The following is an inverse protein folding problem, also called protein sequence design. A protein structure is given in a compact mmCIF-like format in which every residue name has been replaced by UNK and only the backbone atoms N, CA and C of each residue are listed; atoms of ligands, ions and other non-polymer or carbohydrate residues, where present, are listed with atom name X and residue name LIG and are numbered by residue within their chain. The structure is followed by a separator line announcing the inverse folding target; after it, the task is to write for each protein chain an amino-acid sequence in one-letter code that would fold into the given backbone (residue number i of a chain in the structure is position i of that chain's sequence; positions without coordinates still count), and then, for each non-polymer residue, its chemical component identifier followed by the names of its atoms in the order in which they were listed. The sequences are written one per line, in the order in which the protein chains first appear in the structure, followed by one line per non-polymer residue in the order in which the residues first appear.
data_IF_149310465676
#
_entry.id   IF_149310465676
#
_cell.length_a   1.000
_cell.length_b   1.000
_cell.length_c   1.000
_cell.angle_alpha   90.00
_cell.angle_beta   90.00
_cell.angle_gamma   90.00
#
_symmetry.space_group_name_H-M   'P 1'
#
loop_
_entity.id
_entity.type
_entity.pdbx_description
1 polymer ?
#
# COMPACT_ATOMS: atom_id res chain seq x y z
N UNK A 1 17.38 -21.45 28.22
CA UNK A 1 16.02 -21.08 28.23
C UNK A 1 15.64 -20.40 27.32
N UNK A 2 15.95 -20.82 26.08
CA UNK A 2 15.34 -19.71 24.50
C UNK A 2 14.07 -19.36 24.45
N UNK A 3 14.06 -17.90 25.42
CA UNK A 3 12.94 -17.64 24.65
C UNK A 3 12.66 -17.36 23.36
N UNK A 4 11.98 -17.86 22.30
CA UNK A 4 11.53 -17.61 21.07
C UNK A 4 10.44 -16.71 20.78
N UNK A 5 11.12 -15.77 20.83
CA UNK A 5 10.23 -14.60 20.56
C UNK A 5 9.55 -14.95 19.02
N UNK A 6 8.04 -14.78 19.00
CA UNK A 6 7.48 -14.97 17.55
C UNK A 6 7.23 -14.06 16.87
N UNK A 7 8.43 -14.27 16.21
CA UNK A 7 8.65 -12.84 14.76
C UNK A 7 7.64 -13.35 14.35
N UNK A 8 6.39 -13.03 14.06
CA UNK A 8 5.91 -12.59 13.27
C UNK A 8 5.71 -12.59 12.02
N UNK A 9 5.12 -14.22 11.10
CA UNK A 9 4.73 -14.30 10.12
C UNK A 9 3.19 -13.17 10.01
N UNK A 10 3.09 -12.69 10.72
CA UNK A 10 1.55 -12.11 10.77
C UNK A 10 1.63 -10.25 10.26
N UNK A 11 3.31 -10.07 10.34
CA UNK A 11 3.72 -8.26 9.74
C UNK A 11 3.02 -8.55 8.56
N UNK A 12 3.55 -9.03 7.54
CA UNK A 12 3.33 -9.65 6.21
C UNK A 12 2.37 -9.45 5.71
N UNK A 13 0.86 -10.03 6.49
CA UNK A 13 -0.56 -10.57 6.33
C UNK A 13 -0.84 -9.22 6.17
N UNK A 14 -0.67 -8.39 7.83
CA UNK A 14 -1.40 -7.00 7.88
C UNK A 14 -0.63 -5.73 6.68
N UNK A 15 0.49 -5.63 6.31
CA UNK A 15 0.89 -4.73 5.43
C UNK A 15 0.29 -5.09 3.99
N UNK A 16 -0.01 -6.43 3.78
CA UNK A 16 -0.92 -6.60 2.57
C UNK A 16 -2.23 -6.22 2.63
N UNK A 17 -3.06 -6.60 4.03
CA UNK A 17 -4.28 -6.57 3.98
C UNK A 17 -4.20 -4.74 4.00
N UNK A 18 -3.56 -4.22 4.40
CA UNK A 18 -3.99 -2.68 4.55
C UNK A 18 -3.70 -2.01 3.18
N UNK A 19 -2.77 -2.25 2.68
CA UNK A 19 -2.90 -2.40 0.74
C UNK A 19 -3.94 -2.60 0.16
N UNK A 20 -5.14 -3.52 0.71
CA UNK A 20 -5.66 -4.00 -0.24
C UNK A 20 -7.16 -2.84 0.53
N UNK A 21 -7.34 -2.43 1.77
CA UNK A 21 -7.89 -1.70 2.11
C UNK A 21 -7.40 0.71 1.27
N UNK A 22 -6.01 0.87 1.29
CA UNK A 22 -5.73 1.52 0.68
C UNK A 22 -5.86 1.47 -1.30
N UNK A 23 -6.02 0.69 -1.26
CA UNK A 23 -6.54 0.49 -3.10
C UNK A 23 -8.15 1.10 -3.44
N UNK A 24 -8.95 0.95 -2.27
CA UNK A 24 -10.19 1.64 -2.04
C UNK A 24 -9.71 3.24 -1.61
N UNK A 25 -8.79 4.09 -1.32
CA UNK A 25 -7.84 5.31 -1.49
C UNK A 25 -6.43 5.31 -1.75
N UNK A 26 -6.29 5.23 -2.68
CA UNK A 26 -5.48 5.64 -3.60
C UNK A 26 -5.87 6.78 -3.98
N UNK A 27 -5.44 7.87 -3.64
CA UNK A 27 -5.25 9.74 -3.99
C UNK A 27 -4.62 9.00 -5.11
N UNK A 28 -5.20 8.94 -6.26
CA UNK A 28 -4.30 9.01 -7.93
C UNK A 28 -3.56 10.29 -7.79
N UNK A 29 -2.04 10.31 -7.47
CA UNK A 29 -1.58 11.20 -7.88
C UNK A 29 -1.86 11.46 -9.63
N UNK A 30 -2.71 11.02 -9.69
CA UNK A 30 -2.97 11.93 -11.40
C UNK A 30 -3.48 13.50 -10.37
N UNK A 31 -2.25 14.39 -11.27
CA UNK A 31 -2.35 15.89 -11.14
C UNK A 31 -3.93 16.32 -10.68
N UNK A 32 -3.71 17.05 -9.14
CA UNK A 32 -4.64 17.93 -8.67
C UNK A 32 -5.56 18.47 -9.66
N UNK A 33 -6.37 18.27 -10.20
CA UNK A 33 -7.45 18.50 -11.09
C UNK A 33 -7.92 19.03 -10.52
N UNK A 34 -8.02 20.56 -10.75
CA UNK A 34 -8.45 21.44 -9.65
C UNK A 34 -10.22 21.16 -9.24
N UNK A 35 -10.24 21.40 -8.14
CA UNK A 35 -11.91 20.83 -7.85
C UNK A 35 -12.95 21.59 -8.36
N UNK A 36 -12.88 22.49 -9.71
CA UNK A 36 -13.66 22.57 -10.51
C UNK A 36 -14.13 21.79 -11.80
N UNK A 37 -13.23 20.78 -12.20
CA UNK A 37 -13.12 19.59 -13.15
C UNK A 37 -13.93 18.06 -12.60
N UNK A 38 -14.32 18.37 -11.41
CA UNK A 38 -14.68 16.56 -10.64
C UNK A 38 -16.19 16.80 -11.25
N UNK A 39 -17.40 15.77 -11.79
CA UNK A 39 -18.32 15.71 -11.52
C UNK A 39 -19.22 15.41 -10.49
N UNK A 40 -20.07 15.96 -10.31
CA UNK A 40 -21.13 16.10 -8.61
C UNK A 40 -20.88 14.41 -8.18
N UNK A 41 -21.24 13.63 -9.58
CA UNK A 41 -20.90 11.96 -8.82
C UNK A 41 -19.29 12.08 -8.09
N UNK A 42 -18.11 12.52 -9.06
CA UNK A 42 -17.53 11.98 -8.13
C UNK A 42 -16.99 12.92 -6.75
N UNK A 43 -17.15 14.02 -6.63
CA UNK A 43 -17.39 14.77 -5.57
C UNK A 43 -18.76 14.08 -4.39
N UNK A 44 -18.98 13.52 -4.82
CA UNK A 44 -20.12 12.49 -3.61
C UNK A 44 -19.62 11.52 -3.15
N UNK A 45 -18.73 10.82 -3.96
CA UNK A 45 -17.98 9.72 -3.47
C UNK A 45 -17.21 9.55 -2.46
N UNK A 46 -17.53 8.60 -1.81
CA UNK A 46 -16.41 8.74 0.06
C UNK A 46 -17.22 10.36 0.74
N UNK A 47 -17.94 10.74 0.25
CA UNK A 47 -18.12 12.26 1.21
C UNK A 47 -20.02 12.05 2.07
N UNK A 48 -20.56 11.59 1.10
CA UNK A 48 -21.82 11.17 0.80
C UNK A 48 -22.32 9.78 1.02
N UNK A 49 -23.55 9.15 1.95
CA UNK A 49 -23.61 8.17 2.07
C UNK A 49 -23.78 7.27 0.74
N UNK A 50 -23.64 6.47 0.45
CA UNK A 50 -23.01 5.11 -0.73
C UNK A 50 -24.74 5.36 -1.66
N UNK A 51 -26.02 5.17 -1.00
CA UNK A 51 -27.03 5.05 -1.65
C UNK A 51 -26.79 6.16 -2.37
N UNK A 52 -26.49 7.57 -1.71
CA UNK A 52 -27.26 8.95 -2.10
C UNK A 52 -25.92 9.62 -3.43
N UNK A 53 -24.75 8.63 -3.46
CA UNK A 53 -24.27 8.59 -4.42
C UNK A 53 -24.41 7.90 -5.59
N UNK A 54 -25.13 6.64 -5.62
CA UNK A 54 -25.76 6.09 -6.53
C UNK A 54 -27.04 7.14 -7.36
N UNK A 55 -27.47 7.69 -6.31
CA UNK A 55 -28.68 8.63 -6.82
C UNK A 55 -28.07 9.80 -7.53
N UNK A 56 -27.10 10.34 -6.76
CA UNK A 56 -26.47 11.97 -7.77
C UNK A 56 -25.76 11.38 -8.96
N UNK A 57 -25.23 10.25 -9.31
CA UNK A 57 -24.04 9.83 -10.41
C UNK A 57 -25.50 9.41 -11.34
N UNK A 58 -26.69 8.87 -11.29
CA UNK A 58 -27.79 8.19 -12.29
C UNK A 58 -28.37 9.48 -12.58
N UNK A 59 -28.22 10.43 -11.51
CA UNK A 59 -29.38 11.89 -11.55
C UNK A 59 -28.52 12.85 -13.17
N UNK A 60 -27.01 12.47 -12.65
CA UNK A 60 -26.12 13.49 -13.37
C UNK A 60 -25.84 12.88 -15.08
N UNK A 61 -26.16 11.54 -15.04
CA UNK A 61 -25.87 10.81 -16.59
C UNK A 61 -27.52 11.08 -17.10
N UNK A 62 -28.40 11.40 -16.74
CA UNK A 62 -29.86 11.70 -17.36
C UNK A 62 -29.86 13.01 -18.14
N UNK A 63 -28.60 14.33 -17.90
CA UNK A 63 -28.55 15.58 -18.22
C UNK A 63 -27.90 15.14 -19.77
N UNK A 64 -27.22 16.58 -20.27
CA UNK A 64 -26.38 16.47 -21.19
C UNK A 64 -24.97 16.51 -20.96
N UNK A 65 -24.44 15.07 -21.32
CA UNK A 65 -22.41 15.17 -20.76
C UNK A 65 -21.89 14.26 -21.93
N UNK A 66 -20.39 15.01 -21.58
CA UNK A 66 -19.09 15.19 -22.84
C UNK A 66 -19.14 13.26 -22.43
N UNK A 67 -18.83 12.57 -23.34
CA UNK A 67 -17.79 11.72 -23.31
C UNK A 67 -17.29 10.90 -21.95
N UNK A 68 -16.24 12.12 -21.90
CA UNK A 68 -15.26 11.68 -21.12
C UNK A 68 -15.68 12.10 -19.42
N UNK A 69 -16.54 12.95 -19.32
CA UNK A 69 -17.75 13.23 -17.85
C UNK A 69 -18.48 11.87 -17.92
N UNK A 70 -18.97 11.73 -18.92
CA UNK A 70 -19.73 9.87 -18.99
C UNK A 70 -18.99 8.92 -18.61
N UNK A 71 -17.93 8.69 -19.26
CA UNK A 71 -16.78 7.90 -18.44
C UNK A 71 -16.34 7.98 -16.83
N UNK A 72 -16.28 9.20 -16.50
CA UNK A 72 -15.54 9.52 -15.12
C UNK A 72 -16.84 9.29 -14.06
N UNK A 73 -18.09 9.66 -14.46
CA UNK A 73 -19.37 9.14 -13.56
C UNK A 73 -19.77 7.63 -13.71
N UNK A 74 -19.83 6.92 -14.76
CA UNK A 74 -19.95 5.21 -14.33
C UNK A 74 -18.99 4.59 -13.88
N UNK A 75 -18.00 5.37 -14.17
CA UNK A 75 -16.27 4.43 -13.46
C UNK A 75 -16.75 4.98 -11.64
N UNK A 76 -17.18 6.33 -11.33
CA UNK A 76 -17.54 6.35 -9.87
C UNK A 76 -18.47 5.74 -9.42
N UNK A 77 -19.79 5.26 -10.41
CA UNK A 77 -21.28 5.00 -10.02
C UNK A 77 -20.87 3.31 -10.24
N UNK A 78 -19.80 2.64 -11.08
CA UNK A 78 -19.63 1.26 -10.62
C UNK A 78 -18.68 0.85 -9.24
N UNK A 79 -17.81 1.95 -9.15
CA UNK A 79 -17.28 1.95 -7.47
C UNK A 79 -18.40 1.76 -7.01
N UNK A 80 -19.59 2.75 -6.31
CA UNK A 80 -20.44 3.09 -5.80
C UNK A 80 -21.39 1.63 -5.57
N UNK A 81 -21.38 0.90 -6.57
CA UNK A 81 -22.68 -0.17 -6.09
C UNK A 81 -21.32 -1.44 -6.05
N UNK A 82 -20.19 -1.03 -5.84
CA UNK A 82 -19.15 -2.22 -5.50
C UNK A 82 -19.30 -1.86 -4.34
N UNK A 83 -19.27 -0.81 -3.45
CA UNK A 83 -19.45 -0.61 -2.25
C UNK A 83 -20.67 -0.90 -1.38
N UNK A 84 -21.81 -1.27 -2.04
CA UNK A 84 -22.92 -1.85 -1.83
C UNK A 84 -23.00 -3.43 -1.96
N UNK A 85 -22.11 -4.24 -2.40
CA UNK A 85 -21.92 -5.27 -2.76
C UNK A 85 -22.50 -5.84 -3.92
N UNK A 86 -22.57 -5.02 -4.88
CA UNK A 86 -23.41 -4.89 -5.91
C UNK A 86 -22.56 -5.42 -7.49
N UNK A 87 -21.75 -6.11 -6.95
CA UNK A 87 -20.85 -6.52 -7.94
C UNK A 87 -21.37 -6.79 -9.70
N UNK A 88 -22.06 -7.19 -10.09
CA UNK A 88 -22.85 -7.21 -10.72
C UNK A 88 -23.45 -6.05 -11.77
N UNK A 89 -23.94 -5.28 -10.90
CA UNK A 89 -24.24 -3.79 -11.27
C UNK A 89 -23.05 -3.04 -11.51
N UNK A 90 -21.82 -3.16 -10.79
CA UNK A 90 -20.63 -2.61 -10.88
C UNK A 90 -20.19 -2.63 -12.33
N UNK A 91 -19.53 -4.25 -12.40
CA UNK A 91 -19.21 -4.95 -14.18
C UNK A 91 -20.12 -4.56 -14.70
N UNK A 92 -21.29 -4.28 -15.12
CA UNK A 92 -21.94 -3.77 -16.22
C UNK A 92 -21.98 -2.43 -16.67
N UNK A 93 -21.88 -1.77 -15.40
CA UNK A 93 -21.63 -0.39 -15.35
C UNK A 93 -20.06 0.01 -16.07
N UNK A 94 -19.03 -0.70 -15.33
CA UNK A 94 -17.81 -0.35 -16.25
C UNK A 94 -17.62 -0.81 -17.53
N UNK A 95 -18.60 -1.90 -18.11
CA UNK A 95 -18.45 -2.22 -19.63
C UNK A 95 -19.26 -1.09 -20.18
N UNK A 96 -20.00 -0.64 -19.86
CA UNK A 96 -20.82 0.30 -19.92
C UNK A 96 -19.78 1.74 -20.73
N UNK A 97 -19.43 1.64 -19.72
CA UNK A 97 -18.32 3.22 -19.99
C UNK A 97 -17.10 2.86 -20.91
N UNK A 98 -16.77 1.69 -20.56
CA UNK A 98 -15.54 1.14 -21.47
C UNK A 98 -16.36 1.37 -23.29
N UNK A 99 -17.44 1.24 -23.42
CA UNK A 99 -18.09 1.81 -24.59
C UNK A 99 -17.60 3.44 -25.65
N UNK A 100 -17.21 4.04 -24.55
CA UNK A 100 -17.40 5.20 -24.26
C UNK A 100 -15.88 6.03 -24.42
N UNK A 101 -15.22 4.84 -24.09
CA UNK A 101 -13.41 5.21 -24.16
C UNK A 101 -12.73 3.74 -25.15
N UNK A 102 -12.80 3.78 -26.20
CA UNK A 102 -12.07 2.88 -27.13
C UNK A 102 -10.89 2.65 -26.85
N UNK A 103 -10.06 1.79 -27.29
CA UNK A 103 -8.43 0.86 -27.06
C UNK A 103 -8.21 1.62 -28.28
N UNK A 104 -7.39 3.10 -28.27
CA UNK A 104 -6.77 3.64 -29.30
C UNK A 104 -5.43 3.66 -29.20
N UNK A 105 -4.60 3.78 -30.31
CA UNK A 105 -2.59 4.64 -30.14
C UNK A 105 -3.24 5.75 -29.93
N UNK A 106 -3.90 6.32 -30.90
CA UNK A 106 -4.26 7.74 -31.15
C UNK A 106 -4.28 8.75 -29.85
N UNK A 107 -5.72 7.81 -29.13
CA UNK A 107 -5.89 8.60 -27.45
C UNK A 107 -5.21 7.74 -26.33
N UNK A 108 -4.43 8.40 -26.33
CA UNK A 108 -3.67 7.72 -25.28
C UNK A 108 -4.76 7.97 -23.59
N UNK A 109 -5.37 8.75 -23.50
CA UNK A 109 -6.54 9.60 -22.15
C UNK A 109 -7.34 8.51 -22.22
N UNK A 110 -8.34 8.08 -23.62
CA UNK A 110 -8.94 6.65 -23.61
C UNK A 110 -8.48 5.31 -23.77
N UNK A 111 -7.36 5.33 -23.85
CA UNK A 111 -7.07 3.95 -23.81
C UNK A 111 -6.64 3.41 -22.45
N UNK A 112 -5.85 4.58 -22.12
CA UNK A 112 -5.97 4.40 -20.19
C UNK A 112 -7.15 4.44 -19.55
N UNK A 113 -8.63 5.05 -19.76
CA UNK A 113 -9.73 5.14 -19.11
C UNK A 113 -10.37 3.36 -19.39
N UNK A 114 -9.78 3.47 -20.91
CA UNK A 114 -10.80 1.52 -20.85
C UNK A 114 -9.39 0.45 -19.80
N UNK A 115 -8.73 0.65 -19.89
CA UNK A 115 -7.67 -0.66 -19.32
C UNK A 115 -7.75 -0.21 -18.18
N UNK A 116 -8.07 1.03 -17.33
CA UNK A 116 -8.65 1.07 -15.90
C UNK A 116 -9.93 0.64 -15.59
N UNK A 117 -10.97 0.39 -16.42
CA UNK A 117 -11.90 -0.10 -16.45
C UNK A 117 -12.04 -1.52 -15.96
N UNK A 118 -10.95 -1.99 -16.91
CA UNK A 118 -10.81 -3.40 -17.71
C UNK A 118 -10.20 -4.28 -16.26
N UNK A 119 -9.48 -3.18 -15.81
CA UNK A 119 -8.75 -3.86 -14.68
C UNK A 119 -9.77 -3.61 -13.14
N UNK A 120 -10.53 -2.90 -12.87
CA UNK A 120 -11.56 -2.60 -12.00
C UNK A 120 -12.58 -3.94 -12.39
N UNK A 121 -13.08 -4.33 -13.47
CA UNK A 121 -13.88 -5.51 -13.97
C UNK A 121 -12.94 -6.83 -13.03
N UNK A 122 -11.65 -6.77 -13.79
CA UNK A 122 -10.85 -7.96 -13.27
C UNK A 122 -10.70 -7.98 -11.58
N UNK A 123 -10.72 -7.11 -11.17
CA UNK A 123 -10.06 -7.12 -9.71
C UNK A 123 -11.67 -7.60 -8.57
N UNK A 124 -13.07 -6.99 -9.48
CA UNK A 124 -14.08 -7.33 -8.65
C UNK A 124 -14.36 -8.44 -9.27
N UNK A 125 -13.91 -9.49 -10.19
CA UNK A 125 -13.71 -11.01 -9.81
C UNK A 125 -13.86 -11.00 -9.12
N UNK A 126 -12.30 -11.28 -9.05
CA UNK A 126 -11.26 -11.43 -7.58
C UNK A 126 -11.53 -10.92 -6.56
N UNK A 127 -12.50 -10.19 -6.02
CA UNK A 127 -12.84 -9.94 -4.68
C UNK A 127 -14.03 -10.81 -4.74
N UNK A 128 -15.20 -11.29 -5.67
CA UNK A 128 -15.89 -12.34 -5.74
C UNK A 128 -15.68 -13.71 -5.89
N UNK A 129 -14.29 -13.99 -4.83
CA UNK A 129 -14.18 -15.32 -5.17
C UNK A 129 -14.37 -15.96 -6.93
N UNK A 130 -14.37 -15.40 -7.69
CA UNK A 130 -14.50 -16.11 -9.07
C UNK A 130 -12.90 -15.79 -9.86
N UNK A 131 -12.02 -16.51 -8.97
CA UNK A 131 -10.69 -16.48 -9.14
C UNK A 131 -10.12 -16.32 -11.04
N UNK A 132 -11.18 -17.75 -11.28
CA UNK A 132 -10.43 -18.05 -13.15
C UNK A 132 -11.23 -17.62 -14.04
N UNK A 133 -12.60 -16.55 -13.40
CA UNK A 133 -12.79 -15.15 -14.64
C UNK A 133 -11.50 -13.98 -14.10
N UNK A 134 -11.56 -13.88 -13.35
CA UNK A 134 -10.64 -12.69 -12.83
C UNK A 134 -9.16 -13.09 -13.53
N UNK A 135 -8.31 -13.93 -13.53
CA UNK A 135 -7.30 -14.24 -14.18
C UNK A 135 -7.30 -14.28 -15.93
N UNK A 136 -8.37 -15.05 -16.55
CA UNK A 136 -9.16 -15.41 -17.82
C UNK A 136 -9.31 -13.65 -18.32
N UNK A 137 -10.04 -12.70 -17.51
CA UNK A 137 -9.84 -11.32 -17.71
C UNK A 137 -8.75 -11.00 -17.70
N UNK A 138 -7.77 -10.79 -17.00
CA UNK A 138 -6.82 -9.97 -16.82
C UNK A 138 -5.51 -10.54 -18.51
N UNK A 139 -5.54 -11.36 -17.92
CA UNK A 139 -4.78 -11.81 -19.50
C UNK A 139 -5.71 -11.57 -20.61
N UNK A 140 -6.65 -11.76 -21.10
CA UNK A 140 -7.58 -11.44 -22.01
C UNK A 140 -7.57 -9.87 -22.08
N UNK A 141 -7.22 -9.43 -21.36
CA UNK A 141 -7.07 -7.50 -21.13
C UNK A 141 -5.79 -7.09 -21.64
N UNK A 142 -4.77 -8.06 -21.16
CA UNK A 142 -3.24 -7.59 -21.04
C UNK A 142 -3.23 -7.92 -22.54
N UNK A 143 -3.58 -8.99 -23.41
CA UNK A 143 -3.26 -9.14 -24.84
C UNK A 143 -3.96 -8.69 -25.99
N UNK A 144 -5.11 -7.92 -25.57
CA UNK A 144 -5.73 -6.73 -26.28
C UNK A 144 -5.27 -5.84 -26.26
N UNK A 145 -4.88 -5.59 -24.97
CA UNK A 145 -3.61 -4.16 -24.88
C UNK A 145 -2.73 -3.84 -25.95
N UNK A 146 -1.71 -5.43 -25.55
CA UNK A 146 -0.18 -5.20 -26.44
C UNK A 146 -0.50 -5.41 -28.27
N UNK A 147 -1.42 -5.83 -28.47
CA UNK A 147 -2.05 -6.30 -29.66
C UNK A 147 -2.70 -4.74 -30.42
N UNK A 148 -3.44 -4.03 -29.46
CA UNK A 148 -3.93 -2.54 -29.92
C UNK A 148 -2.35 -1.78 -30.02
N UNK A 149 -2.13 -1.42 -28.50
CA UNK A 149 -1.17 -0.33 -28.51
C UNK A 149 0.18 -1.05 -28.57
N UNK A 150 0.54 -1.81 -27.54
CA UNK A 150 1.88 -2.40 -27.84
C UNK A 150 2.22 -2.41 -26.27
N UNK A 151 3.01 -3.56 -25.80
CA UNK A 151 3.59 -4.23 -24.74
C UNK A 151 4.36 -3.13 -23.94
N UNK A 152 4.84 -2.40 -24.01
CA UNK A 152 5.53 -1.01 -23.56
C UNK A 152 4.78 0.41 -23.57
N UNK A 153 3.46 -0.23 -23.87
CA UNK A 153 2.48 1.22 -23.63
C UNK A 153 1.86 1.42 -21.98
N UNK A 154 1.35 2.43 -21.58
CA UNK A 154 0.90 2.79 -20.52
C UNK A 154 -0.02 1.64 -19.95
N UNK A 155 -0.83 1.53 -20.96
CA UNK A 155 -1.78 0.54 -20.76
C UNK A 155 -1.54 -0.91 -20.39
N UNK A 156 -0.76 -1.34 -20.87
CA UNK A 156 0.09 -2.84 -21.00
C UNK A 156 1.03 -2.62 -19.31
N UNK A 157 1.36 -1.72 -19.15
CA UNK A 157 2.07 -1.45 -17.83
C UNK A 157 0.90 -1.52 -16.44
N UNK A 158 0.02 -1.08 -16.94
CA UNK A 158 -1.48 -0.98 -16.15
C UNK A 158 -1.75 -1.90 -15.67
N UNK A 159 -1.80 -3.18 -16.23
CA UNK A 159 -2.64 -4.43 -16.63
C UNK A 159 -1.47 -5.68 -15.88
N UNK A 160 -0.46 -5.54 -15.96
CA UNK A 160 0.81 -6.06 -15.72
C UNK A 160 1.02 -5.89 -13.71
N UNK A 161 0.79 -4.33 -13.50
CA UNK A 161 0.80 -4.11 -12.18
C UNK A 161 -0.24 -4.36 -11.63
N UNK A 162 -1.58 -4.95 -12.18
CA UNK A 162 -2.77 -5.29 -11.62
C UNK A 162 -2.48 -7.07 -11.43
N UNK A 163 -2.37 -7.71 -12.64
CA UNK A 163 -1.72 -8.71 -12.08
C UNK A 163 -0.36 -9.42 -11.30
N UNK A 164 0.19 -8.55 -11.25
CA UNK A 164 1.37 -8.78 -9.93
C UNK A 164 0.69 -8.86 -9.13
N UNK A 165 -0.32 -7.40 -8.28
CA UNK A 165 -1.15 -7.76 -7.45
C UNK A 165 -2.14 -8.80 -6.92
N UNK A 166 -2.91 -9.15 -8.43
CA UNK A 166 -3.94 -10.76 -8.29
C UNK A 166 -3.15 -11.62 -7.70
N UNK A 167 -1.89 -12.00 -8.25
CA UNK A 167 -1.16 -13.03 -8.42
C UNK A 167 -0.59 -12.95 -6.91
N UNK A 168 -0.29 -11.64 -6.13
CA UNK A 168 0.48 -11.70 -4.96
C UNK A 168 -0.66 -12.35 -4.04
N UNK A 169 -1.70 -11.72 -3.98
CA UNK A 169 -3.20 -12.39 -3.26
C UNK A 169 -3.48 -13.82 -3.59
N UNK A 170 -2.66 -14.63 -4.48
CA UNK A 170 -2.95 -15.67 -4.45
C UNK A 170 -2.41 -16.87 -4.02
N UNK A 171 -0.80 -16.43 -3.50
CA UNK A 171 0.34 -16.68 -3.22
C UNK A 171 0.64 -17.39 -4.43
N UNK A 172 0.65 -16.89 -5.71
CA UNK A 172 1.62 -17.19 -6.91
C UNK A 172 3.16 -16.13 -6.84
N UNK A 173 3.84 -16.71 -6.08
CA UNK A 173 5.11 -15.57 -5.78
C UNK A 173 5.66 -15.09 -7.18
N UNK A 174 5.79 -16.62 -7.87
CA UNK A 174 6.51 -16.14 -9.20
C UNK A 174 6.14 -15.25 -10.15
N UNK A 175 4.50 -15.70 -10.30
CA UNK A 175 4.43 -14.74 -11.35
C UNK A 175 3.75 -13.64 -10.78
N UNK A 176 3.55 -12.95 -10.10
CA UNK A 176 3.68 -12.07 -9.19
C UNK A 176 4.78 -10.97 -9.54
N UNK A 177 6.02 -11.46 -8.98
CA UNK A 177 7.54 -11.10 -9.85
C UNK A 177 7.42 -10.43 -10.52
N UNK A 178 7.37 -10.89 -11.71
CA UNK A 178 7.59 -11.24 -13.22
C UNK A 178 6.42 -10.36 -13.74
N UNK A 179 5.12 -10.13 -12.90
CA UNK A 179 4.31 -8.61 -13.61
C UNK A 179 4.76 -7.68 -13.35
N UNK A 180 5.15 -7.54 -11.86
CA UNK A 180 5.52 -6.31 -11.25
C UNK A 180 7.09 -5.95 -11.83
N UNK A 181 7.54 -6.94 -12.31
CA UNK A 181 8.89 -6.38 -13.17
C UNK A 181 8.77 -6.10 -14.76
N UNK A 182 7.89 -6.27 -15.06
CA UNK A 182 7.14 -5.91 -16.50
C UNK A 182 6.80 -4.74 -16.61
N UNK A 183 5.66 -4.41 -15.59
CA UNK A 183 5.14 -3.21 -15.13
C UNK A 183 6.47 -1.98 -14.65
N UNK A 184 7.07 -2.35 -13.58
CA UNK A 184 8.16 -1.48 -13.54
C UNK A 184 8.92 -1.16 -14.65
N UNK A 185 9.39 -2.02 -15.19
CA UNK A 185 10.22 -1.79 -16.36
C UNK A 185 9.34 -0.47 -17.50
N UNK A 186 7.69 -0.71 -18.12
CA UNK A 186 7.15 0.40 -18.78
C UNK A 186 6.85 1.47 -18.06
N UNK A 187 6.85 1.58 -16.29
CA UNK A 187 6.47 2.77 -15.67
C UNK A 187 8.14 3.41 -15.58
N UNK A 188 8.69 3.19 -15.61
CA UNK A 188 10.10 3.55 -15.75
C UNK A 188 10.67 4.40 -17.26
N UNK A 189 10.52 3.80 -18.13
CA UNK A 189 10.45 4.00 -19.55
C UNK A 189 9.26 5.22 -19.96
N UNK A 190 7.91 5.24 -19.16
CA UNK A 190 6.90 6.11 -19.42
C UNK A 190 6.74 7.28 -19.04
N UNK A 191 6.78 6.81 -17.33
CA UNK A 191 6.80 8.20 -16.26
C UNK A 191 7.97 8.47 -15.72
N UNK A 192 9.44 7.57 -15.92
CA UNK A 192 10.38 8.04 -15.03
C UNK A 192 10.60 7.62 -13.41
N UNK A 193 11.80 7.57 -13.54
CA UNK A 193 11.85 6.97 -11.97
C UNK A 193 11.53 7.51 -10.72
N UNK A 194 11.26 8.38 -11.06
CA UNK A 194 10.76 8.64 -9.54
C UNK A 194 8.75 9.35 -9.57
N UNK A 195 8.79 8.90 -11.06
CA UNK A 195 7.10 8.91 -10.49
C UNK A 195 6.35 7.86 -9.58
N UNK A 196 5.09 8.38 -8.90
CA UNK A 196 4.53 7.42 -7.41
C UNK A 196 4.10 6.33 -7.86
N UNK A 197 3.89 5.90 -9.61
CA UNK A 197 3.37 4.60 -9.89
C UNK A 197 4.22 3.84 -10.04
N UNK A 198 6.08 4.11 -10.75
CA UNK A 198 6.88 3.73 -10.26
C UNK A 198 7.43 3.10 -9.26
N UNK A 199 7.79 4.33 -8.56
CA UNK A 199 7.86 3.80 -7.13
C UNK A 199 7.19 2.60 -6.11
N UNK A 200 5.82 3.06 -6.30
CA UNK A 200 4.65 1.98 -6.24
C UNK A 200 5.38 0.42 -6.72
N UNK A 201 5.41 0.87 -7.84
CA UNK A 201 5.69 -0.85 -8.36
C UNK A 201 6.77 -1.62 -8.04
N UNK A 202 7.98 -0.65 -7.79
CA UNK A 202 8.88 -1.11 -7.43
C UNK A 202 9.24 -1.77 -6.03
N UNK A 203 8.28 -0.84 -5.24
CA UNK A 203 8.26 -1.23 -3.80
C UNK A 203 7.76 -2.78 -4.11
N UNK A 204 6.24 -3.03 -4.74
CA UNK A 204 5.44 -3.96 -4.85
C UNK A 204 6.16 -5.06 -5.51
N UNK A 205 7.32 -4.73 -6.34
CA UNK A 205 8.54 -5.85 -7.08
C UNK A 205 8.97 -6.36 -5.60
N UNK A 206 9.96 -5.25 -5.03
CA UNK A 206 10.94 -6.06 -4.05
C UNK A 206 9.57 -6.27 -3.02
N UNK A 207 8.51 -6.14 -2.43
CA UNK A 207 7.56 -7.05 -1.78
C UNK A 207 7.81 -8.35 -2.53
N UNK A 208 7.39 -8.90 -3.16
CA UNK A 208 7.00 -9.73 -4.47
C UNK A 208 8.68 -11.02 -4.26
N UNK A 209 10.05 -10.11 -4.04
CA UNK A 209 10.95 -10.98 -3.81
C UNK A 209 10.91 -11.44 -2.30
N UNK A 210 10.49 -10.74 -1.65
CA UNK A 210 10.48 -10.95 0.06
C UNK A 210 9.59 -12.63 0.22
N UNK A 211 8.72 -12.52 -0.55
CA UNK A 211 7.75 -13.82 -0.98
C UNK A 211 8.42 -14.86 -1.56
N UNK A 212 9.48 -14.79 -2.21
CA UNK A 212 10.11 -15.57 -2.90
C UNK A 212 11.23 -16.19 -1.93
N UNK A 213 11.34 -15.38 -0.98
CA UNK A 213 12.67 -15.86 0.22
C UNK A 213 14.03 -15.22 -0.63
N UNK A 214 13.75 -14.19 -1.37
CA UNK A 214 14.69 -13.27 -2.02
C UNK A 214 15.39 -12.29 -0.93
N UNK A 215 15.60 -12.36 0.09
CA UNK A 215 15.43 -11.30 1.23
C UNK A 215 16.97 -10.56 0.72
N UNK A 216 17.90 -11.09 0.02
CA UNK A 216 19.22 -10.11 -0.50
C UNK A 216 18.87 -9.06 -1.86
N UNK A 217 18.09 -9.68 -2.61
CA UNK A 217 18.05 -9.13 -3.95
C UNK A 217 16.44 -7.42 -3.16
N UNK A 218 15.41 -8.20 -2.37
CA UNK A 218 14.77 -7.36 -1.71
C UNK A 218 15.40 -6.34 -1.19
N UNK A 219 16.55 -6.56 -0.10
CA UNK A 219 17.04 -5.21 0.49
C UNK A 219 18.11 -4.28 0.01
N UNK A 220 18.63 -4.71 -1.89
CA UNK A 220 19.56 -4.06 -2.74
C UNK A 220 18.19 -3.28 -3.27
N UNK A 221 16.92 -3.96 -3.99
CA UNK A 221 16.06 -2.95 -4.36
C UNK A 221 15.62 -2.01 -3.12
N UNK A 222 15.22 -2.46 -2.02
CA UNK A 222 14.48 -0.92 -1.04
C UNK A 222 15.34 -0.32 -0.72
N UNK A 223 16.63 -0.21 -0.76
CA UNK A 223 17.93 0.31 -0.89
C UNK A 223 18.30 1.53 -2.00
N UNK A 224 17.89 0.99 -3.04
CA UNK A 224 17.61 1.81 -4.30
C UNK A 224 16.99 2.64 -4.41
N UNK A 225 14.82 2.44 -3.93
CA UNK A 225 14.21 3.21 -3.83
C UNK A 225 14.19 3.81 -2.56
N UNK A 226 14.87 3.77 -1.72
CA UNK A 226 15.32 4.66 -0.15
C UNK A 226 16.26 5.74 -0.93
N UNK A 227 17.73 5.56 -1.67
CA UNK A 227 18.25 6.78 -2.51
C UNK A 227 17.52 7.88 -3.28
N UNK A 228 16.50 7.00 -4.15
CA UNK A 228 15.59 7.83 -5.11
C UNK A 228 14.79 8.83 -4.07
N UNK A 229 14.12 8.21 -3.01
CA UNK A 229 13.17 8.79 -2.55
C UNK A 229 13.55 9.92 -1.64
N UNK A 230 15.19 9.60 -1.31
CA UNK A 230 15.66 11.16 -0.66
C UNK A 230 16.44 12.00 -1.41
N UNK A 231 16.65 11.52 -2.05
CA UNK A 231 16.88 12.67 -3.25
C UNK A 231 15.99 13.17 -3.94
N UNK A 232 14.72 12.74 -3.88
CA UNK A 232 13.33 13.52 -4.76
C UNK A 232 12.34 14.02 -3.69
N UNK A 233 12.88 16.07 -3.21
CA UNK A 233 12.58 16.75 -2.46
C UNK A 233 10.71 16.52 -2.12
N UNK A 234 10.15 16.24 -2.67
CA UNK A 234 8.51 16.04 -3.44
C UNK A 234 8.12 15.15 -2.57
N UNK A 235 8.87 13.94 -2.30
CA UNK A 235 8.66 12.75 -1.27
C UNK A 235 8.85 13.18 0.36
N UNK A 236 9.51 14.08 0.27
CA UNK A 236 10.05 14.30 2.09
C UNK A 236 9.08 13.87 2.59
N UNK A 237 7.83 14.73 2.81
CA UNK A 237 6.92 13.80 3.88
C UNK A 237 5.89 13.34 3.70
N UNK A 238 6.15 12.51 2.13
CA UNK A 238 5.02 11.59 1.62
C UNK A 238 4.81 9.98 2.01
N UNK A 239 3.55 9.30 2.23
CA UNK A 239 4.04 8.13 3.33
C UNK A 239 4.22 7.12 2.71
N UNK A 240 4.75 7.31 1.44
CA UNK A 240 5.04 6.18 0.46
C UNK A 240 7.42 6.14 1.06
N UNK A 241 7.49 7.25 1.64
CA UNK A 241 8.73 7.62 1.95
C UNK A 241 8.62 6.33 3.62
N UNK A 242 7.59 6.44 4.30
CA UNK A 242 7.97 5.91 5.52
C UNK A 242 7.66 4.39 4.95
N UNK A 243 7.15 3.86 4.30
CA UNK A 243 6.79 2.59 4.65
C UNK A 243 8.29 1.72 3.21
N UNK A 244 9.01 2.44 2.98
CA UNK A 244 10.44 1.77 2.09
C UNK A 244 11.07 2.25 2.82
N UNK A 245 11.22 2.92 4.10
CA UNK A 245 12.11 3.21 5.00
C UNK A 245 11.72 2.03 6.14
N UNK A 246 10.54 1.85 6.73
CA UNK A 246 10.11 0.51 7.04
C UNK A 246 10.68 -0.88 6.73
N UNK A 247 10.21 -0.83 5.62
CA UNK A 247 10.66 -2.32 4.83
C UNK A 247 12.49 -2.20 4.76
N UNK A 248 13.13 -1.43 4.58
CA UNK A 248 14.10 -1.11 4.45
C UNK A 248 14.76 -1.09 5.80
N UNK A 249 14.32 -0.81 7.21
CA UNK A 249 14.78 -1.08 8.47
C UNK A 249 14.39 -2.45 8.79
N UNK A 250 13.61 -3.31 8.23
CA UNK A 250 13.37 -4.40 8.65
C UNK A 250 14.18 -5.44 8.29
N UNK A 251 14.07 -5.40 7.00
CA UNK A 251 15.11 -6.60 6.23
C UNK A 251 16.88 -5.91 7.00
N UNK A 252 16.91 -4.69 7.48
CA UNK A 252 18.36 -4.27 8.23
C UNK A 252 18.24 -5.28 9.54
N UNK A 253 17.13 -5.06 10.20
CA UNK A 253 17.12 -5.41 11.35
C UNK A 253 17.34 -7.17 11.58
N UNK A 254 16.55 -7.82 10.38
CA UNK A 254 16.99 -9.04 9.81
C UNK A 254 18.46 -9.40 9.83
N UNK A 255 19.04 -8.18 9.24
CA UNK A 255 20.72 -8.59 9.16
C UNK A 255 21.40 -8.14 10.35
N UNK A 256 21.17 -8.18 11.38
CA UNK A 256 21.37 -7.45 12.53
C UNK A 256 22.23 -6.21 12.49
N UNK A 257 21.89 -5.20 11.05
CA UNK A 257 22.18 -3.87 11.04
C UNK A 257 21.42 -2.85 12.14
N UNK A 258 21.17 -3.09 13.52
CA UNK A 258 20.26 -2.43 14.24
C UNK A 258 20.34 -0.76 14.12
N UNK A 259 21.56 -0.42 14.09
CA UNK A 259 21.59 1.43 13.71
C UNK A 259 20.89 2.16 13.08
N UNK A 260 21.18 1.44 11.51
CA UNK A 260 20.73 1.71 10.48
C UNK A 260 19.15 1.56 9.87
N UNK A 261 18.59 0.07 10.53
CA UNK A 261 17.26 -0.18 10.81
C UNK A 261 16.54 0.91 12.07
N UNK A 262 17.07 1.85 13.14
CA UNK A 262 16.85 2.47 13.79
C UNK A 262 16.40 4.43 13.22
N UNK A 263 17.53 4.13 12.41
CA UNK A 263 17.30 5.67 11.44
C UNK A 263 16.48 5.25 10.98
N UNK A 264 16.04 4.42 10.06
CA UNK A 264 14.97 4.22 8.79
C UNK A 264 14.08 4.40 9.49
N UNK A 265 13.70 3.51 10.83
CA UNK A 265 12.13 3.38 11.54
C UNK A 265 11.56 4.83 12.03
N UNK A 266 12.90 5.84 12.80
CA UNK A 266 12.70 6.99 13.57
C UNK A 266 12.55 7.72 12.13
N UNK A 267 13.09 7.69 10.73
CA UNK A 267 12.66 9.03 9.57
C UNK A 267 11.53 8.36 9.42
N UNK A 268 10.76 7.05 9.41
CA UNK A 268 9.33 6.63 9.13
C UNK A 268 8.53 7.08 10.03
N UNK A 269 8.54 7.11 11.15
CA UNK A 269 7.62 8.05 12.15
C UNK A 269 7.68 9.60 12.01
N UNK A 270 8.93 9.84 11.46
CA UNK A 270 8.74 11.49 11.18
C UNK A 270 8.05 11.68 10.16
N UNK A 271 7.96 11.00 9.29
CA UNK A 271 7.49 11.16 8.14
C UNK A 271 5.75 10.88 8.18
N UNK A 272 5.30 9.83 9.19
CA UNK A 272 4.03 9.64 9.37
C UNK A 272 3.45 10.56 10.29
N UNK A 273 3.93 11.01 11.46
CA UNK A 273 3.84 11.67 11.99
C UNK A 273 3.26 13.66 11.71
N UNK A 274 4.21 13.40 10.48
CA UNK A 274 3.88 14.95 9.81
C UNK A 274 2.77 14.38 8.79
N UNK A 275 2.25 13.67 7.75
CA UNK A 275 1.37 13.26 7.69
C UNK A 275 0.14 12.90 7.83
N UNK A 276 -0.21 12.39 9.27
CA UNK A 276 -0.89 11.87 9.80
C UNK A 276 -1.74 12.53 11.18
N UNK A 277 -0.68 12.72 11.80
CA UNK A 277 -0.23 13.69 12.94
C UNK A 277 0.23 12.67 14.40
N UNK A 278 0.20 12.95 15.19
CA UNK A 278 0.93 12.28 16.36
C UNK A 278 0.24 11.23 17.00
N UNK A 279 -1.13 10.98 16.95
CA UNK A 279 -1.89 10.11 17.50
C UNK A 279 -2.41 9.26 16.97
N UNK A 280 -2.29 9.06 15.38
CA UNK A 280 -2.95 8.02 14.23
C UNK A 280 -2.19 6.52 14.42
N UNK A 281 -2.62 5.93 13.92
CA UNK A 281 -2.36 4.43 14.13
C UNK A 281 -1.59 3.86 13.19
N UNK A 282 -1.24 5.01 12.05
CA UNK A 282 0.43 4.32 11.48
C UNK A 282 1.18 4.76 11.80
N UNK A 283 1.09 5.79 12.39
CA UNK A 283 2.12 6.47 13.72
C UNK A 283 2.95 5.70 14.60
N UNK A 284 2.16 4.90 15.25
CA UNK A 284 2.13 3.66 16.14
C UNK A 284 2.96 2.72 15.82
N UNK A 285 2.29 2.32 14.01
CA UNK A 285 3.39 1.60 13.93
C UNK A 285 5.16 1.91 14.01
N UNK A 286 5.52 3.13 13.33
CA UNK A 286 6.54 3.37 13.28
C UNK A 286 7.24 3.17 14.79
N UNK A 287 6.54 3.71 15.77
CA UNK A 287 6.94 3.77 17.22
C UNK A 287 7.23 2.45 17.43
N UNK A 288 6.58 1.61 17.63
CA UNK A 288 6.36 0.09 17.78
C UNK A 288 7.94 -0.84 17.53
N UNK A 289 7.87 0.02 16.41
CA UNK A 289 9.08 -0.85 15.32
C UNK A 289 10.74 -0.21 15.76
N UNK A 290 10.46 0.95 15.88
CA UNK A 290 11.61 1.99 16.78
C UNK A 290 11.90 1.33 17.74
N UNK A 291 10.86 1.02 18.70
CA UNK A 291 11.33 0.53 19.94
C UNK A 291 11.56 -0.81 20.10
N UNK A 292 11.36 -1.62 19.19
CA UNK A 292 11.73 -3.17 19.12
C UNK A 292 13.11 -3.37 18.64
N UNK A 293 13.33 -2.06 17.87
CA UNK A 293 14.80 -2.09 17.23
C UNK A 293 15.68 -1.73 18.51
N UNK A 294 15.37 -0.41 19.36
CA UNK A 294 16.14 0.14 20.28
C UNK A 294 16.30 -0.80 21.28
N UNK A 295 15.33 -1.79 21.26
CA UNK A 295 15.33 -2.76 22.75
C UNK A 295 16.40 -3.82 22.26
N UNK A 296 16.38 -4.30 20.73
CA UNK A 296 17.65 -5.05 20.48
C UNK A 296 18.88 -4.42 20.41
N UNK A 297 19.09 -2.99 20.21
CA UNK A 297 20.22 -2.58 20.34
C UNK A 297 20.92 -1.97 21.78
N UNK A 298 19.86 -2.41 23.15
CA UNK A 298 20.07 -2.17 24.10
C UNK A 298 19.80 -0.66 24.55
N UNK A 299 19.72 0.14 24.06
CA UNK A 299 19.18 1.58 24.11
C UNK A 299 17.46 1.40 24.99
N UNK A 300 17.75 0.75 26.26
CA UNK A 300 16.50 0.55 26.95
C UNK A 300 15.39 1.33 27.43
N UNK A 301 16.39 3.02 27.55
CA UNK A 301 15.11 4.01 28.03
C UNK A 301 14.87 4.35 26.67
N UNK A 302 15.29 4.69 25.46
CA UNK A 302 14.55 5.04 24.32
C UNK A 302 13.55 4.10 23.79
N UNK A 303 13.87 2.71 23.91
CA UNK A 303 12.80 1.80 23.38
C UNK A 303 11.45 1.82 24.22
N UNK A 304 11.55 2.12 26.00
CA UNK A 304 10.69 2.46 26.69
C UNK A 304 9.68 3.15 26.51
N UNK A 305 10.34 4.72 25.57
CA UNK A 305 9.45 5.83 25.52
C UNK A 305 8.77 5.54 24.26
N UNK A 306 9.62 4.91 23.29
CA UNK A 306 8.35 4.71 21.74
C UNK A 306 7.73 3.31 22.06
N UNK A 307 7.92 2.22 22.88
CA UNK A 307 7.13 1.56 22.86
C UNK A 307 5.76 2.18 23.89
N UNK A 308 6.14 2.61 25.10
CA UNK A 308 5.00 3.26 25.66
C UNK A 308 3.85 4.43 25.13
N UNK A 309 4.35 5.23 24.08
CA UNK A 309 3.84 5.80 23.40
C UNK A 309 2.86 5.14 22.08
N UNK A 310 3.73 3.79 21.72
CA UNK A 310 2.65 3.20 20.72
C UNK A 310 1.73 2.95 21.35
N UNK A 311 1.82 2.16 22.54
CA UNK A 311 0.58 2.08 23.07
C UNK A 311 -0.05 2.23 23.60
N UNK A 312 -0.45 3.45 24.05
CA UNK A 312 -1.39 4.64 24.37
C UNK A 312 -2.07 4.70 23.32
N UNK A 313 -1.53 5.18 21.75
CA UNK A 313 -2.34 5.29 20.81
C UNK A 313 -2.77 4.24 20.18
N UNK A 314 -2.13 2.59 20.13
CA UNK A 314 -2.89 1.90 19.77
C UNK A 314 -4.40 1.53 20.93
N UNK A 315 -4.14 1.78 22.24
CA UNK A 315 -5.16 1.29 23.16
C UNK A 315 -6.20 2.44 22.90
N UNK A 316 -6.15 3.59 22.34
CA UNK A 316 -7.10 4.82 22.39
C UNK A 316 -7.83 4.57 20.95
N UNK A 317 -7.21 4.01 19.89
CA UNK A 317 -7.65 3.67 18.77
C UNK A 317 -8.63 2.80 18.78
N UNK A 318 -7.89 1.53 19.06
CA UNK A 318 -8.35 0.24 18.94
C UNK A 318 -8.88 -0.71 20.31
N UNK A 319 -8.37 -0.31 21.28
CA UNK A 319 -9.17 -0.72 22.76
C UNK A 319 -7.68 -1.16 23.15
N UNK A 320 -7.85 -1.95 24.31
CA UNK A 320 -7.03 -2.78 25.10
C UNK A 320 -7.01 -4.39 24.58
N UNK A 321 -8.01 -4.82 24.11
CA UNK A 321 -8.05 -6.21 23.92
C UNK A 321 -7.38 -6.50 22.24
N UNK A 322 -7.34 -5.22 21.66
CA UNK A 322 -7.19 -5.59 20.12
C UNK A 322 -5.54 -6.34 20.24
N UNK A 323 -5.72 -7.46 19.28
CA UNK A 323 -4.24 -7.98 18.69
C UNK A 323 -2.79 -7.40 18.78
N UNK A 324 -2.62 -5.99 18.14
CA UNK A 324 -1.70 -4.93 17.70
C UNK A 324 -1.12 -4.34 19.39
N UNK A 325 -2.81 -3.87 20.11
CA UNK A 325 -2.10 -3.26 21.45
C UNK A 325 -1.46 -4.43 22.72
N UNK A 326 -2.27 -5.24 22.67
CA UNK A 326 -1.32 -6.43 23.17
C UNK A 326 0.06 -6.82 22.86
N UNK A 327 0.31 -7.02 21.67
CA UNK A 327 1.33 -6.78 20.90
C UNK A 327 2.27 -5.71 21.01
N UNK A 328 2.06 -4.31 21.37
CA UNK A 328 2.85 -3.77 22.12
C UNK A 328 3.08 -3.77 23.02
N UNK A 329 2.03 -3.68 24.18
CA UNK A 329 1.97 -4.41 25.63
C UNK A 329 3.36 -5.04 25.56
N UNK A 330 3.35 -6.21 25.18
CA UNK A 330 4.41 -7.34 25.24
C UNK A 330 5.77 -6.85 25.09
N UNK A 331 6.16 -6.00 23.97
CA UNK A 331 7.44 -5.74 23.88
C UNK A 331 7.51 -4.50 24.98
N UNK A 332 6.69 -3.59 25.23
CA UNK A 332 6.73 -3.12 26.35
C UNK A 332 7.18 -3.42 27.97
N UNK A 333 6.50 -4.75 28.04
CA UNK A 333 6.73 -5.34 29.13
C UNK A 333 8.19 -5.96 29.24
N UNK A 334 9.05 -6.53 28.74
CA UNK A 334 10.21 -7.23 27.87
C UNK A 334 11.03 -5.91 28.28
N UNK A 335 10.78 -5.41 27.70
CA UNK A 335 11.73 -3.56 27.93
C UNK A 335 12.11 -3.35 29.74
N UNK A 336 10.96 -3.33 30.33
CA UNK A 336 10.78 -2.62 31.71
C UNK A 336 11.87 -4.19 32.14
N UNK A 337 11.14 -5.32 31.72
CA UNK A 337 11.72 -6.28 32.76
C UNK A 337 13.10 -6.84 32.35
N UNK A 338 13.61 -6.47 31.33
CA UNK A 338 15.13 -5.82 30.87
C UNK A 338 15.88 -5.30 31.66
N UNK A 339 15.41 -3.98 32.07
CA UNK A 339 15.68 -2.68 32.53
C UNK A 339 15.77 -3.13 34.10
N UNK A 340 14.93 -3.47 34.75
CA UNK A 340 14.52 -4.05 35.81
C UNK A 340 15.89 -5.19 36.52
N UNK A 341 15.62 -5.90 35.66
CA UNK A 341 17.47 -6.83 35.58
C UNK A 341 18.90 -6.29 35.67
N UNK A 342 18.75 -5.29 34.69
CA UNK A 342 20.00 -4.53 34.56
C UNK A 342 20.80 -3.59 36.26
N UNK A 343 19.43 -3.62 36.49
CA UNK A 343 19.51 -2.44 37.74
C UNK A 343 19.63 -3.55 39.11
N UNK A 344 19.20 -4.67 38.96
CA UNK A 344 19.35 -5.78 40.25
C UNK A 344 20.57 -6.07 40.07
N UNK A 345 21.06 -6.38 38.91
CA UNK A 345 22.36 -6.90 38.68
C UNK A 345 23.63 -5.98 38.68
N UNK A 346 23.33 -4.81 38.85
CA UNK A 346 24.23 -3.56 39.14
C UNK A 346 24.39 -3.87 40.96
N UNK A 347 22.68 -3.46 41.36
CA UNK A 347 23.03 -3.97 42.67
C UNK A 347 23.68 -5.04 43.45
N UNK A 348 24.08 -6.19 42.88
CA UNK A 348 24.33 -7.40 43.30
C UNK A 348 26.20 -7.01 43.18
N UNK A 349 26.46 -6.16 42.23
CA UNK A 349 27.69 -6.21 42.14
C UNK A 349 28.73 -4.87 43.19
N UNK A 350 27.66 -4.30 43.29
CA UNK A 350 28.35 -3.48 44.11
C UNK A 350 28.50 -3.77 45.97
N UNK A 351 27.59 -4.51 46.34
CA UNK A 351 27.90 -5.14 47.43
C UNK A 351 28.84 -6.54 47.28
N UNK A 352 29.61 -6.89 46.94
CA UNK A 352 30.53 -7.36 46.95
C UNK A 352 31.69 -6.80 46.79
N UNK A 353 31.73 -5.46 47.87
CA UNK A 353 33.18 -4.74 47.81
C UNK A 353 33.23 -4.53 49.37
#
# INVERSE_FOLDING_TARGET
MTTTMVFMKSAWTFSFFLGLFAWAYIPTAFAQETSSNLTRCENSFGKEPVGTTVEICRLELTGPVTQAKRVKILETLGKAYLAQNEADLAISTWNEASQYSPLSREDQVAAEAWTRLQVLIGQTYAQADQTERAEAHFQKTLSTVEQSIGRYSLPAGMVQDALGTYYALQSKAAESEAAFKRSRIVYEIRLGKTNARTLETRMNHAVGLLDMEKEQEALESFQVLAEIINATPNYKNEPIRAEILTFLGTLQMRGDQLQEAAKNYQTAFEVRQAAFGPNDIRTSQSLNNLGVVLYRAGDLKRAEVALSRAYIIRADALGNEDPLTLSTQKNLQAVIAAQNAAKTGLSGSANRN
#
